data_IF_251713364434
#
_entry.id   IF_251713364434
#
_cell.length_a   1.000
_cell.length_b   1.000
_cell.length_c   1.000
_cell.angle_alpha   90.00
_cell.angle_beta   90.00
_cell.angle_gamma   90.00
#
_symmetry.space_group_name_H-M   'P 1'
#
loop_
_entity.id
_entity.type
_entity.pdbx_description
1 polymer ?
#
# COMPACT_ATOMS: atom_id res chain seq x y z
N UNK A 1 -10.68 -12.61 14.49
CA UNK A 1 -11.51 -11.60 13.52
C UNK A 1 -11.62 -12.04 12.61
N UNK A 2 -12.72 -11.89 11.70
CA UNK A 2 -12.97 -12.24 10.38
C UNK A 2 -13.37 -11.10 9.56
N UNK A 3 -13.17 -10.48 8.20
CA UNK A 3 -13.44 -9.13 7.41
C UNK A 3 -15.22 -9.38 7.54
N UNK A 4 -15.78 -10.28 7.85
CA UNK A 4 -17.20 -10.48 7.73
C UNK A 4 -17.71 -10.01 8.68
N UNK A 5 -16.87 -9.93 9.70
CA UNK A 5 -17.28 -9.54 11.18
C UNK A 5 -16.86 -7.56 11.19
N UNK A 6 -15.87 -7.39 10.48
CA UNK A 6 -15.33 -6.06 10.35
C UNK A 6 -16.89 -5.35 9.89
N UNK A 7 -16.92 -5.88 8.41
CA UNK A 7 -18.01 -5.44 7.96
C UNK A 7 -19.81 -4.98 8.09
N UNK A 8 -20.41 -6.18 9.12
CA UNK A 8 -21.05 -6.07 9.96
C UNK A 8 -21.23 -5.30 10.53
N UNK A 9 -20.32 -5.00 11.71
CA UNK A 9 -20.00 -4.11 12.88
C UNK A 9 -19.90 -3.01 12.66
N UNK A 10 -19.12 -2.31 11.36
CA UNK A 10 -19.16 -1.23 10.62
C UNK A 10 -20.49 -0.87 9.70
N UNK A 11 -20.95 -1.39 9.08
CA UNK A 11 -22.09 -1.45 8.10
C UNK A 11 -21.80 -1.19 6.67
N UNK A 12 -20.36 -1.81 5.93
CA UNK A 12 -20.17 -1.65 4.90
C UNK A 12 -19.86 -2.98 4.31
N UNK A 13 -18.97 -2.94 3.19
CA UNK A 13 -18.16 -3.79 2.46
C UNK A 13 -16.91 -3.78 1.77
N UNK A 14 -16.21 -4.17 2.15
CA UNK A 14 -14.85 -3.97 1.52
C UNK A 14 -14.85 -4.93 -0.10
N UNK A 15 -13.48 -4.19 -1.34
CA UNK A 15 -13.45 -4.52 -2.26
C UNK A 15 -13.70 -6.13 -2.56
N UNK A 16 -13.83 -6.56 -3.52
CA UNK A 16 -13.90 -7.86 -4.06
C UNK A 16 -12.46 -8.36 -4.04
N UNK A 17 -11.35 -7.51 -4.75
CA UNK A 17 -10.00 -7.93 -4.87
C UNK A 17 -9.39 -8.04 -2.83
N UNK A 18 -9.93 -7.42 -1.98
CA UNK A 18 -9.56 -7.49 -0.45
C UNK A 18 -10.09 -9.09 0.40
N UNK A 19 -11.13 -9.20 -0.63
CA UNK A 19 -11.85 -10.72 -0.13
C UNK A 19 -11.20 -11.94 -0.31
N UNK A 20 -10.68 -11.66 -1.97
CA UNK A 20 -9.96 -12.76 -2.64
C UNK A 20 -8.81 -12.74 -1.82
N UNK A 21 -8.11 -11.53 -1.39
CA UNK A 21 -6.78 -11.59 -0.87
C UNK A 21 -6.84 -12.08 0.64
N UNK A 22 -7.72 -12.14 1.26
CA UNK A 22 -8.47 -12.60 2.58
C UNK A 22 -8.34 -14.43 2.88
N UNK A 23 -9.11 -14.67 1.42
CA UNK A 23 -9.49 -16.15 1.22
C UNK A 23 -8.09 -16.51 0.70
N UNK A 24 -7.36 -16.43 -0.41
CA UNK A 24 -6.04 -16.64 -0.53
C UNK A 24 -5.25 -16.52 0.83
N UNK A 25 -5.51 -15.90 1.93
CA UNK A 25 -4.54 -16.15 2.96
C UNK A 25 -3.68 -14.88 3.15
N UNK A 26 -3.18 -14.42 2.06
CA UNK A 26 -2.72 -13.01 1.64
C UNK A 26 -2.39 -11.90 2.53
N UNK A 27 -3.50 -11.55 3.58
CA UNK A 27 -3.73 -10.99 4.49
C UNK A 27 -3.14 -11.59 6.32
N UNK A 28 -2.24 -12.83 6.11
CA UNK A 28 -1.98 -13.04 7.09
C UNK A 28 -0.37 -13.05 7.46
N UNK A 29 -0.18 -12.26 7.50
CA UNK A 29 0.93 -11.51 8.57
C UNK A 29 1.73 -11.93 9.84
N UNK A 30 0.25 -12.89 10.35
CA UNK A 30 0.69 -13.27 11.79
C UNK A 30 0.47 -12.05 12.84
N UNK A 31 0.87 -12.36 14.26
CA UNK A 31 0.77 -11.09 15.20
C UNK A 31 1.91 -10.23 14.99
N UNK A 32 2.34 -8.89 14.99
CA UNK A 32 3.03 -7.85 15.44
C UNK A 32 4.03 -8.29 16.71
N UNK A 33 5.35 -8.24 17.21
CA UNK A 33 5.34 -8.12 18.38
C UNK A 33 7.30 -8.24 18.35
N UNK A 34 7.67 -8.00 19.19
CA UNK A 34 9.88 -7.99 19.33
C UNK A 34 9.99 -9.10 18.19
N UNK A 35 9.75 -10.58 18.44
CA UNK A 35 10.12 -11.33 17.92
C UNK A 35 9.24 -12.23 16.12
N UNK A 36 8.55 -11.18 15.68
CA UNK A 36 8.25 -11.54 14.42
C UNK A 36 9.18 -11.41 13.03
N UNK A 37 10.21 -10.42 13.20
CA UNK A 37 10.98 -10.76 12.18
C UNK A 37 11.98 -11.55 12.57
N UNK A 38 12.04 -12.57 13.69
CA UNK A 38 12.79 -13.28 13.99
C UNK A 38 12.43 -14.99 13.40
N UNK A 39 10.79 -15.12 13.74
CA UNK A 39 9.66 -16.05 13.95
C UNK A 39 9.04 -16.28 12.69
N UNK A 40 8.19 -15.42 12.28
CA UNK A 40 7.21 -14.98 11.80
C UNK A 40 7.66 -14.87 10.19
N UNK A 41 8.30 -13.55 10.10
CA UNK A 41 8.66 -12.85 8.56
C UNK A 41 9.71 -14.06 7.88
N UNK A 42 10.32 -14.76 8.62
CA UNK A 42 11.37 -15.94 7.09
C UNK A 42 10.39 -16.85 7.46
N UNK A 43 9.37 -17.51 7.33
CA UNK A 43 8.47 -18.05 6.51
C UNK A 43 7.32 -17.70 6.06
N UNK A 44 7.67 -16.24 5.60
CA UNK A 44 6.27 -15.40 4.64
C UNK A 44 7.32 -15.15 3.34
N UNK A 45 9.40 -14.79 3.16
CA UNK A 45 9.45 -14.87 2.32
C UNK A 45 9.49 -15.66 1.04
N UNK A 46 9.23 -16.85 1.33
CA UNK A 46 8.61 -18.00 0.09
C UNK A 46 7.79 -17.45 -0.32
N UNK A 47 6.28 -17.08 -0.06
CA UNK A 47 5.26 -17.16 -0.76
C UNK A 47 4.81 -15.86 -0.28
N UNK A 48 5.10 -14.78 0.02
CA UNK A 48 5.03 -13.16 0.79
C UNK A 48 3.32 -12.85 0.19
N UNK A 49 2.32 -12.18 1.70
CA UNK A 49 1.29 -12.28 2.05
C UNK A 49 1.68 -10.29 0.83
N UNK A 50 0.56 -9.90 1.22
CA UNK A 50 0.17 -8.86 0.47
C UNK A 50 1.01 -7.48 0.58
N UNK A 51 2.02 -7.16 -0.18
CA UNK A 51 2.92 -6.22 -0.30
C UNK A 51 4.14 -6.43 0.94
N UNK A 52 4.35 -7.39 1.29
CA UNK A 52 5.48 -7.72 2.29
C UNK A 52 6.84 -6.96 2.28
N UNK A 53 7.19 -7.15 1.49
CA UNK A 53 8.38 -6.44 0.68
C UNK A 53 7.87 -5.07 0.12
N UNK A 54 7.17 -4.47 0.17
CA UNK A 54 6.83 -3.07 0.14
C UNK A 54 7.75 -2.13 0.99
N UNK A 55 8.13 -0.86 0.10
CA UNK A 55 8.41 0.48 1.26
C UNK A 55 7.47 1.02 1.98
N UNK A 56 8.01 1.19 3.29
CA UNK A 56 7.22 1.88 4.25
C UNK A 56 5.42 1.18 4.62
N UNK A 57 5.66 0.02 4.40
CA UNK A 57 3.81 -0.69 4.08
C UNK A 57 3.74 -1.62 5.05
N UNK A 58 3.21 -1.57 6.64
CA UNK A 58 2.97 -2.66 6.96
C UNK A 58 1.69 -2.72 6.68
N UNK A 59 1.20 -4.46 6.89
CA UNK A 59 -0.23 -4.80 6.68
C UNK A 59 -0.88 -5.05 8.38
N UNK A 60 -2.20 -4.39 8.75
CA UNK A 60 -2.31 -4.32 9.56
C UNK A 60 -3.22 -6.37 9.53
N UNK A 61 -3.13 -6.75 11.03
CA UNK A 61 -3.98 -7.74 10.96
C UNK A 61 -5.18 -7.65 11.74
N UNK A 62 -6.50 -8.29 10.91
CA UNK A 62 -7.80 -7.88 11.52
C UNK A 62 -8.33 -7.45 12.99
N UNK A 63 -7.32 -7.68 13.76
CA UNK A 63 -7.66 -7.20 15.77
C UNK A 63 -7.21 -5.69 15.38
N UNK A 64 -6.10 -5.15 14.37
CA UNK A 64 -5.57 -3.60 14.77
C UNK A 64 -6.80 -3.35 14.01
N UNK A 65 -6.94 -3.38 12.46
CA UNK A 65 -7.66 -2.96 11.62
C UNK A 65 -9.23 -2.55 13.18
N UNK A 66 -9.58 -3.31 13.59
CA UNK A 66 -10.91 -2.79 14.18
C UNK A 66 -10.42 -1.82 15.50
N UNK A 67 -9.42 -2.06 15.97
CA UNK A 67 -8.99 -0.87 17.08
C UNK A 67 -8.75 0.41 16.10
N UNK A 68 -8.20 0.39 14.99
CA UNK A 68 -7.75 1.73 14.53
C UNK A 68 -9.25 2.50 13.93
N UNK A 69 -10.33 1.69 13.54
CA UNK A 69 -11.70 2.09 13.06
C UNK A 69 -12.15 2.76 14.26
N UNK A 70 -12.09 2.42 15.67
CA UNK A 70 -12.47 2.66 16.68
C UNK A 70 -11.96 4.21 16.86
N UNK A 71 -10.32 4.28 16.96
CA UNK A 71 -10.01 5.68 17.03
C UNK A 71 -10.35 6.65 15.85
N UNK A 72 -10.57 6.29 14.54
CA UNK A 72 -10.96 6.91 13.57
C UNK A 72 -12.30 7.80 13.63
N UNK A 73 -13.38 6.95 14.42
CA UNK A 73 -14.51 7.17 14.68
C UNK A 73 -14.59 8.21 16.39
N UNK A 74 -13.34 7.85 16.78
CA UNK A 74 -13.64 8.36 18.51
C UNK A 74 -13.81 10.10 18.22
N UNK A 75 -14.88 10.84 18.68
CA UNK A 75 -14.84 12.62 18.26
C UNK A 75 -14.06 13.25 18.91
N UNK A 76 -13.10 12.57 20.22
CA UNK A 76 -11.98 12.94 20.84
C UNK A 76 -10.82 12.42 20.43
N UNK A 77 -10.73 11.58 19.34
CA UNK A 77 -9.45 11.29 19.18
C UNK A 77 -8.87 12.95 18.08
N UNK A 78 -7.48 13.15 18.24
CA UNK A 78 -7.07 14.12 18.09
C UNK A 78 -6.79 14.55 16.46
N UNK A 79 -7.17 13.59 15.27
CA UNK A 79 -7.24 13.83 14.44
C UNK A 79 -8.53 14.82 14.54
N UNK A 80 -9.99 14.22 15.08
CA UNK A 80 -10.87 15.21 14.67
C UNK A 80 -11.24 15.04 13.59
N UNK A 81 -11.44 13.85 13.11
CA UNK A 81 -12.01 13.85 11.43
C UNK A 81 -13.26 13.89 11.17
N UNK A 82 -13.73 14.33 10.52
CA UNK A 82 -15.03 14.96 9.65
C UNK A 82 -15.92 13.81 9.77
N UNK A 83 -17.09 14.10 10.28
CA UNK A 83 -18.32 12.94 10.32
C UNK A 83 -18.56 12.34 8.86
N UNK A 84 -18.45 13.17 7.70
CA UNK A 84 -18.70 12.81 6.27
C UNK A 84 -17.81 11.58 5.98
N UNK A 85 -16.32 11.52 6.54
CA UNK A 85 -15.08 11.05 6.15
C UNK A 85 -15.15 9.62 6.78
N UNK A 86 -15.16 8.51 6.05
CA UNK A 86 -15.11 7.24 6.64
C UNK A 86 -13.66 6.42 6.21
N UNK A 87 -13.02 6.16 6.68
CA UNK A 87 -11.62 5.21 6.33
C UNK A 87 -11.53 4.01 7.13
N UNK A 88 -11.43 3.25 6.29
CA UNK A 88 -11.23 1.96 6.52
C UNK A 88 -9.72 1.82 6.70
N UNK A 89 -8.84 1.51 7.68
CA UNK A 89 -7.16 1.27 7.64
C UNK A 89 -7.31 -0.61 7.35
N UNK A 90 -5.77 -0.83 6.75
CA UNK A 90 -5.82 -1.82 6.36
C UNK A 90 -4.49 -2.31 6.15
N UNK A 91 -3.51 -0.85 6.35
CA UNK A 91 -2.06 -1.23 6.15
C UNK A 91 -1.71 0.41 7.04
N UNK A 92 -0.51 0.44 6.92
CA UNK A 92 0.06 1.72 7.80
C UNK A 92 1.60 1.75 7.39
N UNK A 93 2.73 3.07 7.73
CA UNK A 93 3.39 3.20 7.53
C UNK A 93 4.07 2.84 8.99
N UNK A 94 5.58 3.01 9.05
CA UNK A 94 6.54 2.72 9.85
C UNK A 94 6.51 3.83 11.06
N UNK A 95 5.85 5.00 10.80
CA UNK A 95 5.29 6.56 11.14
C UNK A 95 4.31 6.49 11.82
N UNK A 96 3.10 4.95 11.89
CA UNK A 96 2.22 5.13 11.84
C UNK A 96 0.73 5.82 11.28
N UNK A 97 1.28 6.39 10.19
CA UNK A 97 -0.09 7.06 9.06
C UNK A 97 -0.04 5.59 8.36
N UNK A 98 -1.67 5.87 7.88
CA UNK A 98 -2.52 4.61 7.84
C UNK A 98 -2.91 4.54 6.03
N UNK A 99 -2.85 3.79 5.83
CA UNK A 99 -3.46 3.54 4.04
C UNK A 99 -4.34 2.53 4.14
N UNK A 100 -5.87 3.12 3.65
CA UNK A 100 -7.37 3.38 3.86
C UNK A 100 -7.93 3.24 2.93
N UNK A 101 -8.85 2.28 2.79
CA UNK A 101 -10.36 2.26 1.84
C UNK A 101 -10.75 3.70 2.06
N UNK A 102 -11.12 4.57 0.79
CA UNK A 102 -11.73 5.48 1.78
C UNK A 102 -13.77 5.61 1.27
N UNK A 103 -14.18 5.15 2.41
CA UNK A 103 -15.66 4.46 1.90
C UNK A 103 -16.71 6.26 1.76
N UNK A 104 -16.35 7.41 1.83
CA UNK A 104 -16.78 8.30 1.71
C UNK A 104 -17.30 8.82 -0.04
N UNK A 105 -16.04 8.28 -0.60
CA UNK A 105 -16.28 8.32 -2.39
C UNK A 105 -16.37 6.79 -2.96
N UNK A 106 -17.13 5.93 -2.73
CA UNK A 106 -17.68 4.59 -3.14
C UNK A 106 -18.12 4.73 -5.00
N UNK A 107 -17.37 4.22 -5.90
CA UNK A 107 -17.87 4.12 -6.79
C UNK A 107 -18.23 2.46 -7.59
N UNK A 108 -19.12 2.25 -7.36
CA UNK A 108 -19.75 1.20 -8.19
C UNK A 108 -18.90 -0.41 -7.25
N UNK A 109 -18.83 -0.40 -6.23
CA UNK A 109 -18.24 -1.07 -4.77
C UNK A 109 -16.82 -1.45 -4.96
N UNK A 110 -15.88 -0.29 -5.75
CA UNK A 110 -15.08 -0.09 -5.09
C UNK A 110 -14.41 1.22 -4.62
N UNK A 111 -13.54 1.05 -3.56
CA UNK A 111 -13.12 2.87 -2.74
C UNK A 111 -11.58 2.95 -3.06
N UNK A 112 -11.22 4.00 -3.27
CA UNK A 112 -10.31 4.79 -3.35
C UNK A 112 -9.57 4.06 -2.14
N UNK A 113 -8.31 4.04 -2.56
CA UNK A 113 -7.07 3.95 -1.38
C UNK A 113 -6.57 5.34 -1.04
N UNK A 114 -6.79 5.99 -0.10
CA UNK A 114 -5.76 6.81 0.53
C UNK A 114 -4.78 6.98 1.87
N UNK A 115 -4.06 7.66 1.46
CA UNK A 115 -3.15 7.96 2.61
C UNK A 115 -3.61 8.80 3.69
N UNK A 116 -3.69 8.34 4.77
CA UNK A 116 -3.94 9.28 6.00
C UNK A 116 -2.91 9.69 6.90
N UNK A 117 -2.66 10.85 6.80
CA UNK A 117 -1.18 11.34 8.12
C UNK A 117 -1.73 10.85 9.23
N UNK A 118 -0.59 10.61 10.11
CA UNK A 118 -1.39 11.22 11.99
C UNK A 118 -0.48 12.30 11.73
N UNK A 119 0.19 12.67 11.45
CA UNK A 119 1.02 14.28 12.45
C UNK A 119 0.36 15.49 11.08
N UNK A 120 -0.12 14.90 10.41
CA UNK A 120 -0.65 16.30 9.44
C UNK A 120 -2.25 16.08 9.13
N UNK A 121 -2.63 16.94 9.18
CA UNK A 121 -4.24 17.74 8.41
C UNK A 121 -4.61 17.35 7.10
N UNK A 122 -3.82 15.85 6.55
CA UNK A 122 -3.57 16.10 5.09
C UNK A 122 -3.90 14.71 4.99
N UNK A 123 -4.49 13.88 3.60
CA UNK A 123 -5.08 12.94 3.22
C UNK A 123 -4.65 12.79 1.78
N UNK A 124 -3.61 11.76 1.27
CA UNK A 124 -3.29 11.75 -0.50
C UNK A 124 -4.21 10.86 -0.49
N UNK A 125 -4.60 10.54 -2.23
CA UNK A 125 -5.39 9.55 -2.72
C UNK A 125 -4.13 9.12 -3.72
N UNK A 126 -4.50 7.64 -3.22
CA UNK A 126 -2.84 6.88 -3.72
C UNK A 126 -3.31 6.22 -5.15
N UNK A 127 -4.64 5.31 -5.50
CA UNK A 127 -5.28 5.21 -6.55
C UNK A 127 -7.20 4.89 -6.16
N UNK A 128 -7.34 4.76 -7.12
CA UNK A 128 -8.92 4.28 -7.35
C UNK A 128 -9.31 3.20 -6.75
N UNK A 129 -8.78 2.05 -6.80
CA UNK A 129 -9.12 0.78 -6.11
C UNK A 129 -7.84 0.06 -5.69
N UNK A 130 -8.22 -1.27 -5.21
CA UNK A 130 -7.31 -1.92 -4.51
C UNK A 130 -6.34 -2.59 -5.74
N UNK A 131 -7.00 -2.91 -6.78
CA UNK A 131 -5.96 -3.65 -7.73
C UNK A 131 -4.66 -2.45 -8.14
N UNK A 132 -5.43 -1.41 -8.36
CA UNK A 132 -4.40 0.02 -8.92
C UNK A 132 -3.42 0.29 -7.77
N UNK A 133 -3.74 0.32 -6.44
CA UNK A 133 -3.01 0.69 -5.14
C UNK A 133 -1.81 -0.96 -5.55
N UNK A 134 -2.35 -2.07 -5.46
CA UNK A 134 -1.18 -3.16 -5.33
C UNK A 134 -0.72 -3.17 -6.89
N UNK A 135 -0.72 -2.50 -7.97
CA UNK A 135 -0.26 -2.12 -8.91
C UNK A 135 1.43 -0.88 -8.89
N UNK A 136 0.34 0.32 -8.24
CA UNK A 136 1.10 1.29 -7.62
C UNK A 136 2.65 0.95 -6.67
N UNK A 137 1.81 -0.10 -5.67
CA UNK A 137 2.87 -0.39 -4.83
C UNK A 137 4.05 -1.17 -5.46
N UNK A 138 4.01 -2.13 -6.10
CA UNK A 138 4.67 -3.14 -6.56
C UNK A 138 5.77 -2.13 -7.62
N UNK A 139 5.13 -0.95 -8.38
CA UNK A 139 5.63 -0.87 -9.59
C UNK A 139 6.75 0.76 -8.96
N UNK A 140 6.49 1.28 -7.43
CA UNK A 140 7.08 1.74 -6.90
C UNK A 140 8.25 0.84 -5.65
N UNK A 141 8.09 -0.10 -5.50
CA UNK A 141 9.01 -0.72 -5.11
C UNK A 141 10.02 -1.37 -6.17
N UNK A 142 10.03 -1.63 -7.39
CA UNK A 142 11.02 -1.33 -8.48
C UNK A 142 11.53 -0.34 -8.94
N UNK A 143 11.19 0.86 -8.57
CA UNK A 143 11.59 2.07 -8.96
C UNK A 143 12.81 2.67 -7.54
N UNK A 144 12.93 1.40 -6.71
CA UNK A 144 13.47 2.41 -4.92
C UNK A 144 14.14 1.07 -4.57
N UNK A 145 15.28 0.62 -4.77
CA UNK A 145 15.96 -0.66 -3.92
C UNK A 145 16.36 0.22 -2.96
N UNK A 146 16.41 -0.32 -1.40
CA UNK A 146 16.67 0.15 -0.10
C UNK A 146 18.59 0.04 -0.18
N UNK A 147 18.97 0.74 -0.74
CA UNK A 147 20.67 0.76 -0.68
C UNK A 147 20.76 1.35 0.98
N UNK A 148 19.92 1.88 1.83
CA UNK A 148 20.15 2.17 3.21
C UNK A 148 20.28 0.85 4.02
N UNK A 149 19.92 0.06 3.59
CA UNK A 149 19.72 -1.08 4.60
C UNK A 149 21.04 -2.56 3.49
N UNK A 150 22.10 -1.60 2.53
CA UNK A 150 22.36 -3.12 2.43
C UNK A 150 22.02 -3.85 1.58
N UNK A 151 20.82 -3.82 0.86
CA UNK A 151 20.05 -4.35 0.43
C UNK A 151 20.98 -5.00 -1.22
N UNK A 152 21.29 -5.89 -1.36
CA UNK A 152 21.96 -6.29 -2.65
C UNK A 152 20.90 -6.45 -3.58
N UNK A 153 22.09 -5.98 -5.48
CA UNK A 153 20.91 -6.37 -6.19
C UNK A 153 20.21 -7.57 -6.58
N UNK A 154 20.86 -9.13 -6.22
CA UNK A 154 20.21 -9.91 -6.07
C UNK A 154 19.15 -10.45 -5.04
N UNK A 155 19.64 -10.04 -3.97
CA UNK A 155 18.32 -9.53 -2.98
C UNK A 155 16.97 -8.97 -3.30
N UNK A 156 17.19 -7.76 -3.61
CA UNK A 156 16.24 -6.99 -4.41
C UNK A 156 15.22 -7.85 -5.40
N UNK A 157 16.04 -8.26 -6.94
CA UNK A 157 15.63 -9.14 -7.66
C UNK A 157 14.81 -10.18 -7.10
N UNK A 158 15.22 -10.98 -6.04
CA UNK A 158 14.91 -11.97 -5.25
C UNK A 158 13.33 -11.59 -4.29
N UNK A 159 13.46 -10.79 -4.18
CA UNK A 159 12.24 -10.33 -3.33
C UNK A 159 10.58 -9.86 -4.18
N UNK A 160 11.13 -9.20 -5.19
CA UNK A 160 10.62 -8.50 -6.69
C UNK A 160 9.79 -9.84 -7.29
N UNK A 161 10.01 -10.77 -7.47
CA UNK A 161 9.96 -11.99 -8.31
C UNK A 161 9.35 -12.69 -7.68
N UNK A 162 8.98 -12.61 -6.26
CA UNK A 162 8.49 -13.40 -5.19
C UNK A 162 7.36 -12.90 -4.87
N UNK A 163 7.15 -11.39 -4.27
CA UNK A 163 5.51 -10.76 -4.49
C UNK A 163 5.18 -10.43 -6.00
N UNK A 164 6.04 -10.21 -7.24
CA UNK A 164 5.16 -10.15 -8.08
C UNK A 164 4.72 -11.96 -8.51
N UNK A 165 4.87 -12.75 -7.96
CA UNK A 165 4.32 -14.16 -8.60
C UNK A 165 3.31 -14.16 -7.52
N UNK A 166 3.16 -13.90 -6.39
CA UNK A 166 1.57 -14.24 -5.33
C UNK A 166 0.72 -12.54 -5.97
N UNK A 167 1.25 -11.67 -6.51
CA UNK A 167 0.16 -10.83 -6.77
C UNK A 167 -0.43 -10.68 -8.03
N UNK A 168 0.35 -11.77 -9.11
CA UNK A 168 -0.43 -11.91 -10.69
C UNK A 168 -1.65 -12.02 -10.29
N UNK A 169 -2.27 -12.72 -9.68
CA UNK A 169 -4.02 -13.21 -9.80
C UNK A 169 -4.68 -11.77 -9.33
N UNK A 170 -4.46 -10.64 -9.00
CA UNK A 170 -4.82 -9.42 -8.10
C UNK A 170 -4.73 -8.59 -9.60
N UNK A 171 -3.83 -8.95 -10.95
CA UNK A 171 -3.64 -7.46 -11.43
C UNK A 171 -4.21 -7.98 -13.07
N UNK A 172 -4.62 -6.85 -13.59
CA UNK A 172 -5.39 -6.95 -14.61
C UNK A 172 -4.04 -7.78 -16.07
N UNK A 173 -4.36 -7.96 -17.00
CA UNK A 173 -2.98 -8.68 -17.71
C UNK A 173 -1.92 -7.72 -18.44
N UNK A 174 -2.57 -6.09 -18.55
CA UNK A 174 -1.89 -4.84 -18.85
C UNK A 174 -1.19 -4.75 -17.95
N UNK A 175 -1.51 -4.94 -16.72
CA UNK A 175 -0.26 -4.13 -15.45
C UNK A 175 0.40 -5.50 -14.90
N UNK A 176 0.21 -6.62 -15.72
CA UNK A 176 1.02 -8.11 -15.17
C UNK A 176 2.17 -7.87 -16.18
N UNK A 177 2.01 -7.16 -17.81
CA UNK A 177 2.68 -7.30 -18.80
C UNK A 177 3.44 -6.29 -18.66
N UNK A 178 3.56 -4.99 -17.99
CA UNK A 178 4.07 -3.95 -17.79
C UNK A 178 4.98 -4.11 -16.69
N UNK A 179 4.58 -4.92 -15.44
CA UNK A 179 5.81 -5.49 -13.85
C UNK A 179 6.34 -6.55 -14.79
N UNK A 180 6.27 -7.30 -15.71
CA UNK A 180 7.39 -8.65 -15.88
C UNK A 180 8.23 -7.65 -17.06
N UNK A 181 7.86 -6.46 -17.68
CA UNK A 181 8.58 -5.59 -18.68
C UNK A 181 9.78 -4.65 -17.93
N UNK A 182 9.17 -4.69 -16.57
CA UNK A 182 10.08 -3.48 -15.97
C UNK A 182 11.00 -3.94 -15.42
N UNK A 183 10.26 -5.51 -14.25
CA UNK A 183 11.68 -6.38 -13.85
C UNK A 183 12.30 -6.82 -14.88
N UNK A 184 12.15 -7.33 -16.08
CA UNK A 184 13.64 -7.49 -16.87
C UNK A 184 14.17 -6.47 -17.37
N UNK A 185 14.60 -5.05 -16.73
CA UNK A 185 15.47 -4.41 -16.95
C UNK A 185 16.74 -4.89 -15.95
N UNK A 186 17.53 -4.20 -16.55
CA UNK A 186 19.06 -3.60 -15.69
C UNK A 186 18.70 -2.07 -14.46
N UNK A 187 19.46 -3.05 -13.37
CA UNK A 187 19.32 -2.20 -11.94
C UNK A 187 20.28 -0.68 -12.69
N UNK A 188 19.62 0.66 -12.72
CA UNK A 188 20.22 2.15 -13.56
C UNK A 188 20.22 2.70 -11.96
N UNK A 189 20.97 3.56 -11.85
CA UNK A 189 21.49 4.60 -10.67
C UNK A 189 21.06 5.96 -11.36
N UNK A 190 19.97 7.07 -11.04
CA UNK A 190 19.46 7.82 -11.24
C UNK A 190 18.84 9.09 -10.23
N UNK A 191 19.35 10.49 -10.29
CA UNK A 191 19.01 11.54 -9.50
C UNK A 191 17.42 12.23 -8.86
N UNK A 192 17.08 12.15 -8.82
CA UNK A 192 15.88 12.98 -8.01
C UNK A 192 16.26 14.05 -7.48
N UNK A 193 15.83 15.29 -7.95
CA UNK A 193 15.81 16.54 -7.79
C UNK A 193 14.91 17.09 -6.67
N UNK A 194 15.18 17.15 -5.42
CA UNK A 194 14.50 17.75 -4.45
C UNK A 194 14.61 19.50 -4.51
N UNK A 195 14.19 20.28 -4.05
CA UNK A 195 14.25 21.90 -3.75
C UNK A 195 15.07 22.05 -3.07
N UNK A 196 15.87 20.87 -1.97
CA UNK A 196 17.39 21.28 -1.69
C UNK A 196 18.19 20.65 -1.63
N UNK A 197 18.09 19.74 -2.43
CA UNK A 197 19.48 18.90 -2.47
C UNK A 197 18.67 17.82 -3.54
N UNK A 198 19.97 17.03 -4.25
CA UNK A 198 19.98 15.61 -4.74
C UNK A 198 20.06 14.79 -4.25
N UNK A 199 19.17 14.17 -4.22
CA UNK A 199 18.98 12.44 -3.90
C UNK A 199 19.49 11.46 -5.13
N UNK A 200 20.55 10.48 -4.68
CA UNK A 200 20.71 9.30 -5.54
C UNK A 200 19.82 8.39 -4.93
N UNK A 201 19.02 7.34 -6.48
CA UNK A 201 18.36 6.80 -5.75
C UNK A 201 18.83 5.13 -7.02
N UNK A 202 18.20 3.95 -6.54
CA UNK A 202 18.61 3.27 -7.62
C UNK A 202 17.73 2.64 -7.76
N UNK A 203 17.23 1.35 -9.14
CA UNK A 203 16.05 0.68 -9.59
C UNK A 203 15.94 0.13 -10.55
N UNK A 204 14.62 -0.56 -11.75
CA UNK A 204 14.63 -0.79 -12.34
C UNK A 204 14.03 0.20 -13.46
N UNK A 205 13.65 0.88 -12.59
CA UNK A 205 13.03 2.71 -13.66
C UNK A 205 13.03 3.73 -12.96
N UNK A 206 13.53 5.32 -13.43
CA UNK A 206 13.28 6.40 -12.57
C UNK A 206 11.66 6.90 -12.14
N UNK A 207 11.84 7.60 -11.01
CA UNK A 207 10.90 8.40 -10.52
C UNK A 207 9.81 8.87 -12.01
N UNK A 208 10.27 9.71 -12.65
CA UNK A 208 9.73 9.72 -13.93
C UNK A 208 8.70 9.29 -14.62
N UNK A 209 9.95 7.72 -15.29
CA UNK A 209 8.97 7.04 -15.95
C UNK A 209 7.96 6.40 -15.08
N UNK A 210 8.30 6.24 -13.55
CA UNK A 210 7.02 5.07 -12.86
C UNK A 210 5.92 6.20 -12.87
N UNK A 211 6.00 7.69 -12.86
CA UNK A 211 5.05 8.45 -12.81
C UNK A 211 4.18 8.34 -14.53
N UNK A 212 4.86 8.38 -15.38
CA UNK A 212 4.51 8.62 -16.34
C UNK A 212 3.31 7.24 -16.73
N UNK A 213 3.51 5.80 -16.05
CA UNK A 213 3.35 4.73 -16.17
C UNK A 213 2.02 4.57 -15.77
N UNK A 214 2.10 5.35 -14.64
CA UNK A 214 1.22 5.36 -13.23
C UNK A 214 0.03 6.22 -14.26
N UNK A 215 0.04 7.15 -14.92
CA UNK A 215 -0.71 8.03 -15.40
C UNK A 215 -1.49 7.27 -16.67
N UNK A 216 -0.22 6.56 -17.33
CA UNK A 216 -1.10 5.71 -18.59
C UNK A 216 -2.21 4.20 -18.50
N UNK A 217 -1.45 3.90 -17.43
CA UNK A 217 -1.83 2.21 -16.78
C UNK A 217 -2.96 2.09 -15.69
N UNK A 218 -3.29 3.48 -14.96
CA UNK A 218 -3.86 3.38 -13.54
C UNK A 218 -4.52 4.84 -13.57
N UNK A 219 -5.37 5.40 -14.62
CA UNK A 219 -5.46 6.72 -14.66
C UNK A 219 -6.54 7.22 -13.54
N UNK A 220 -5.91 8.05 -12.87
CA UNK A 220 -7.26 8.24 -11.68
C UNK A 220 -6.95 10.04 -11.98
N UNK A 221 -7.95 10.57 -12.09
CA UNK A 221 -7.76 12.43 -12.17
C UNK A 221 -7.31 13.07 -10.70
N UNK A 222 -7.84 12.08 -9.43
CA UNK A 222 -7.71 12.85 -8.00
C UNK A 222 -5.62 11.80 -7.80
N UNK A 223 -5.54 10.84 -8.07
CA UNK A 223 -4.13 10.46 -8.02
C UNK A 223 -3.22 11.64 -7.91
N UNK A 224 -2.82 11.35 -6.26
CA UNK A 224 -1.16 12.43 -5.87
C UNK A 224 -1.81 13.55 -5.45
N UNK A 225 -3.28 14.10 -5.38
CA UNK A 225 -3.88 15.09 -4.89
C UNK A 225 -4.41 14.65 -3.41
N UNK A 226 -4.10 15.96 -2.66
CA UNK A 226 -4.75 16.02 -1.46
C UNK A 226 -5.69 16.65 -0.68
N UNK A 227 -6.26 16.58 0.48
CA UNK A 227 -7.37 17.48 0.84
C UNK A 227 -7.38 16.97 2.63
N UNK A 228 -7.72 17.71 3.20
CA UNK A 228 -7.75 17.87 4.76
C UNK A 228 -8.90 17.31 5.42
N UNK A 229 -8.46 16.10 6.30
CA UNK A 229 -10.04 15.08 7.21
C UNK A 229 -10.12 15.91 8.31
N UNK A 230 -9.38 17.35 8.62
CA UNK A 230 -10.31 18.11 10.02
C UNK A 230 -10.52 19.52 9.23
N UNK A 231 -11.34 20.09 10.15
CA UNK A 231 -11.20 22.05 10.30
C UNK A 231 -10.50 22.28 10.52
N UNK A 232 -9.49 22.20 12.06
CA UNK A 232 -8.73 22.42 12.75
C UNK A 232 -7.58 22.70 12.14
#
# INVERSE_FOLDING_TARGET
>A
MMLLDIEAKYGFTYPIIYKELSLDGMLNVGEYGPDWYLTVYPKLKENPPLLLHSYDFELLNLNNVNEEIEEFLDPEDYRQIKEEFKFIPFGQSGAGDHYCFFLSEENNGEHPVVFVWHDANEVNYLAKNMQDFIFRMLLTDMSDQDVYNDVSDEEFKDNLEKVLKTHKKYLTNMQNDVLQTVFNREIIDYEILLPKAKETKRGLLSDVELKKILVEIIPFDKMDTSFEYSDN
#
